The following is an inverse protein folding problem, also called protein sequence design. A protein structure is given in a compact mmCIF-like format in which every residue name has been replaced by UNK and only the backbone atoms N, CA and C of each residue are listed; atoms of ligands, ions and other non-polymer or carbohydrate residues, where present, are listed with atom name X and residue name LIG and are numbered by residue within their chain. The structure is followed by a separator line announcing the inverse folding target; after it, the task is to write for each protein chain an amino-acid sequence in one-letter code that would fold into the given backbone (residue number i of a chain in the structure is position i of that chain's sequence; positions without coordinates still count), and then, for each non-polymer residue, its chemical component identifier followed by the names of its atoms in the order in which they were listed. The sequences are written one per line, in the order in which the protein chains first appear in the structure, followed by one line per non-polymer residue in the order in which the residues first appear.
data_IF_761634366624
#
_entry.id   IF_761634366624
#
_cell.length_a   1.000
_cell.length_b   1.000
_cell.length_c   1.000
_cell.angle_alpha   90.00
_cell.angle_beta   90.00
_cell.angle_gamma   90.00
#
_symmetry.space_group_name_H-M   'P 1'
#
loop_
_entity.id
_entity.type
_entity.pdbx_description
1 polymer ?
#
# COMPACT_ATOMS: atom_id res chain seq x y z
N UNK A 1 11.94 23.91 -10.44
CA UNK A 1 11.85 24.47 -9.18
C UNK A 1 13.32 23.78 -9.08
N UNK A 2 14.11 23.94 -8.25
CA UNK A 2 15.28 23.29 -8.42
C UNK A 2 15.47 22.06 -7.15
N UNK A 3 16.33 21.02 -7.49
CA UNK A 3 16.53 20.06 -6.76
C UNK A 3 16.45 20.29 -4.77
N UNK A 4 17.55 21.45 -4.55
CA UNK A 4 17.60 22.34 -3.39
C UNK A 4 16.26 22.44 -2.59
N UNK A 5 14.98 23.07 -3.54
CA UNK A 5 13.90 23.22 -3.03
C UNK A 5 12.74 22.31 -2.68
N UNK A 6 13.05 20.97 -3.65
CA UNK A 6 12.07 19.98 -3.46
C UNK A 6 12.54 19.27 -2.28
N UNK A 7 13.93 19.30 -2.17
CA UNK A 7 14.36 18.68 -0.78
C UNK A 7 14.37 19.25 0.84
N UNK A 8 13.93 20.61 0.49
CA UNK A 8 13.38 21.01 1.79
C UNK A 8 12.09 21.48 1.99
N UNK A 9 11.31 20.98 1.25
CA UNK A 9 9.77 20.74 1.25
C UNK A 9 9.59 18.85 1.80
N UNK A 10 10.50 17.92 1.10
CA UNK A 10 10.14 16.81 1.43
C UNK A 10 10.84 16.71 2.79
N UNK A 11 11.64 17.36 3.86
CA UNK A 11 12.10 17.39 5.07
C UNK A 11 10.95 18.05 5.74
N UNK A 12 10.58 19.01 5.72
CA UNK A 12 9.38 19.60 6.45
C UNK A 12 8.47 18.48 6.48
N UNK A 13 7.86 18.11 4.78
CA UNK A 13 6.92 16.49 5.22
C UNK A 13 7.08 15.47 5.92
N UNK A 14 8.40 15.05 6.20
CA UNK A 14 8.83 14.24 7.32
C UNK A 14 8.58 15.11 8.72
N UNK A 15 9.16 16.07 8.89
CA UNK A 15 8.98 16.06 10.14
C UNK A 15 7.59 16.72 10.70
N UNK A 16 6.95 17.21 9.94
CA UNK A 16 5.22 17.16 10.25
C UNK A 16 4.66 15.86 10.35
N UNK A 17 4.88 14.77 9.66
CA UNK A 17 4.17 13.55 9.75
C UNK A 17 5.17 12.87 11.25
N UNK A 18 6.63 13.08 11.14
CA UNK A 18 7.05 12.23 12.72
C UNK A 18 6.17 13.19 13.97
N UNK A 19 6.00 15.05 13.78
CA UNK A 19 5.32 15.48 14.90
C UNK A 19 3.71 15.31 14.79
N UNK A 20 3.18 14.92 14.22
CA UNK A 20 1.80 14.11 14.31
C UNK A 20 1.50 13.01 14.68
N UNK A 21 2.72 12.36 15.01
CA UNK A 21 2.46 10.78 15.62
C UNK A 21 1.88 9.57 14.75
N UNK A 22 1.66 10.37 13.70
CA UNK A 22 1.57 9.30 12.93
C UNK A 22 2.35 8.09 12.48
N UNK A 23 1.53 6.84 12.07
CA UNK A 23 2.61 5.76 11.88
C UNK A 23 3.06 5.85 10.60
N UNK A 24 4.50 5.68 10.66
CA UNK A 24 5.35 5.83 9.04
C UNK A 24 4.66 4.38 8.31
N UNK A 25 4.68 3.27 8.53
CA UNK A 25 4.63 2.31 7.48
C UNK A 25 3.56 1.75 7.77
N UNK A 26 2.36 0.95 6.53
CA UNK A 26 1.39 -0.05 6.94
C UNK A 26 1.84 -1.20 6.23
N UNK A 27 1.08 -1.82 7.10
CA UNK A 27 1.40 -3.00 6.23
C UNK A 27 -0.07 -3.91 6.45
N UNK A 28 -0.77 -4.11 4.95
CA UNK A 28 -1.58 -5.00 4.54
C UNK A 28 -1.81 -6.16 4.25
N UNK A 29 -2.69 -6.77 4.69
CA UNK A 29 -2.73 -8.24 4.94
C UNK A 29 -4.08 -8.60 3.97
N UNK A 30 -4.45 -8.65 2.70
CA UNK A 30 -5.53 -9.69 1.90
C UNK A 30 -5.59 -10.73 1.90
N UNK A 31 -7.29 -10.99 2.61
CA UNK A 31 -7.44 -12.52 2.48
C UNK A 31 -8.41 -12.93 1.94
N UNK A 32 -8.48 -14.26 1.65
CA UNK A 32 -8.91 -15.19 0.57
C UNK A 32 -10.68 -14.65 0.58
N UNK A 33 -10.77 -14.36 1.37
CA UNK A 33 -12.52 -13.74 1.17
C UNK A 33 -12.71 -12.79 1.27
N UNK A 34 -11.83 -11.70 0.41
CA UNK A 34 -12.25 -10.22 0.22
C UNK A 34 -11.54 -8.87 1.38
N UNK A 35 -11.89 -9.43 2.26
CA UNK A 35 -11.51 -8.23 3.60
C UNK A 35 -9.55 -8.31 3.84
N UNK A 36 -9.11 -7.28 4.59
CA UNK A 36 -8.05 -7.27 4.70
C UNK A 36 -8.04 -6.51 5.84
N UNK A 37 -6.44 -6.79 6.51
CA UNK A 37 -6.14 -6.44 7.83
C UNK A 37 -5.16 -5.20 7.72
N UNK A 38 -5.04 -4.38 8.25
CA UNK A 38 -3.89 -3.14 8.27
C UNK A 38 -3.48 -2.87 9.32
N UNK A 39 -2.01 -3.11 9.48
CA UNK A 39 -0.97 -2.82 10.78
C UNK A 39 -0.56 -2.23 10.48
N UNK A 40 0.29 -1.17 11.50
CA UNK A 40 0.64 -0.08 11.34
C UNK A 40 2.01 0.00 12.37
N UNK A 41 3.45 0.76 11.59
CA UNK A 41 4.05 0.64 12.51
C UNK A 41 5.25 1.95 12.63
N UNK A 42 6.13 2.40 13.46
CA UNK A 42 7.02 3.84 13.55
C UNK A 42 7.59 3.22 12.86
N UNK A 43 8.58 2.17 13.36
CA UNK A 43 9.82 1.75 12.88
C UNK A 43 9.86 0.68 11.01
N UNK A 44 10.70 0.48 10.86
CA UNK A 44 10.90 -0.30 9.51
C UNK A 44 11.10 -1.41 9.97
N UNK A 45 11.97 -1.58 10.77
CA UNK A 45 12.31 -3.21 11.07
C UNK A 45 11.32 -3.79 11.98
N UNK A 46 10.52 -3.25 12.45
CA UNK A 46 8.91 -3.72 12.99
C UNK A 46 7.84 -4.03 11.99
N UNK A 47 8.13 -3.17 10.82
CA UNK A 47 7.17 -3.23 9.70
C UNK A 47 7.45 -4.34 8.46
N UNK A 48 8.93 -4.39 8.34
CA UNK A 48 9.40 -5.87 8.09
C UNK A 48 9.64 -6.93 8.45
N UNK A 49 9.16 -6.96 9.98
CA UNK A 49 9.05 -8.41 11.38
C UNK A 49 7.68 -8.93 10.74
N UNK A 50 6.47 -7.74 10.73
CA UNK A 50 5.45 -8.31 10.49
C UNK A 50 5.13 -8.93 9.22
N UNK A 51 5.81 -7.85 8.16
CA UNK A 51 5.49 -8.49 7.07
C UNK A 51 5.72 -10.10 6.87
N UNK A 52 7.25 -10.21 7.40
CA UNK A 52 7.66 -11.69 6.97
C UNK A 52 6.56 -12.66 7.98
N UNK A 53 6.28 -12.55 9.29
CA UNK A 53 5.32 -13.11 9.64
C UNK A 53 3.96 -13.29 9.46
N UNK A 54 3.38 -12.58 8.47
CA UNK A 54 1.97 -12.55 7.80
C UNK A 54 2.23 -13.31 6.47
N UNK A 55 3.21 -13.63 6.12
CA UNK A 55 3.20 -14.51 5.23
C UNK A 55 3.33 -15.89 5.52
N UNK A 56 3.15 -16.26 6.77
CA UNK A 56 3.67 -17.40 6.96
C UNK A 56 1.51 -17.89 7.97
N UNK A 57 1.22 -17.16 7.33
CA UNK A 57 -0.86 -17.14 8.34
C UNK A 57 -1.51 -17.50 6.86
N UNK A 58 -1.77 -18.42 7.12
CA UNK A 58 -2.96 -19.22 6.62
C UNK A 58 -4.16 -18.46 5.88
N UNK A 59 -4.64 -18.51 4.57
CA UNK A 59 -5.73 -17.58 4.20
C UNK A 59 -5.09 -16.18 3.23
N UNK A 60 -4.12 -16.05 3.13
CA UNK A 60 -3.41 -14.51 2.98
C UNK A 60 -3.39 -14.97 1.15
N UNK A 61 -3.82 -13.92 0.44
CA UNK A 61 -3.50 -13.78 -0.72
C UNK A 61 -2.50 -12.92 -1.38
N UNK A 62 -2.49 -12.11 -0.03
CA UNK A 62 -0.81 -11.12 -0.63
C UNK A 62 -0.57 -10.28 0.84
N UNK A 63 0.77 -9.69 0.86
CA UNK A 63 0.97 -9.01 2.07
C UNK A 63 1.91 -7.92 1.48
N UNK A 64 1.51 -6.90 2.03
CA UNK A 64 1.80 -5.44 1.40
C UNK A 64 2.52 -4.48 2.22
N UNK A 65 3.70 -4.47 1.89
CA UNK A 65 4.43 -3.16 2.92
C UNK A 65 4.36 -1.41 2.28
N UNK A 66 3.96 -0.77 2.98
CA UNK A 66 4.20 0.89 2.25
C UNK A 66 5.27 1.82 3.31
N UNK A 67 5.76 2.50 2.72
CA UNK A 67 6.37 3.65 3.50
C UNK A 67 5.75 4.84 3.07
N UNK A 68 5.11 5.36 3.80
CA UNK A 68 4.33 6.59 3.94
C UNK A 68 4.94 7.86 3.72
N UNK A 69 6.23 7.98 3.98
CA UNK A 69 7.03 9.24 3.46
C UNK A 69 7.87 9.32 2.87
N UNK A 70 8.26 8.09 1.90
CA UNK A 70 9.04 8.20 0.81
C UNK A 70 7.93 7.60 -0.54
N UNK A 71 6.63 7.50 0.06
CA UNK A 71 5.68 6.89 -1.32
C UNK A 71 6.08 5.76 -2.18
N UNK A 72 6.77 5.22 -1.50
CA UNK A 72 7.62 3.42 -1.83
C UNK A 72 6.68 2.44 -1.10
N UNK A 73 6.65 1.44 -1.89
CA UNK A 73 6.24 -0.13 -1.48
C UNK A 73 7.83 -0.53 -1.13
N UNK A 74 7.79 -0.76 0.35
CA UNK A 74 8.67 -1.67 0.73
C UNK A 74 9.19 -3.03 0.42
N UNK A 75 7.45 -4.44 0.54
CA UNK A 75 7.37 -5.07 -0.58
C UNK A 75 6.14 -5.73 -0.31
N UNK A 76 5.99 -6.54 -1.54
CA UNK A 76 4.86 -7.17 -1.99
C UNK A 76 5.09 -8.58 -2.26
N UNK A 77 4.59 -9.17 -1.58
CA UNK A 77 4.81 -10.87 -1.83
C UNK A 77 3.29 -11.44 -1.81
N UNK A 78 3.40 -12.76 -2.01
CA UNK A 78 2.75 -13.61 -2.47
C UNK A 78 2.90 -14.93 -2.01
N UNK A 79 1.81 -15.29 -0.65
CA UNK A 79 1.84 -16.72 -0.06
C UNK A 79 1.74 -18.17 -1.35
N UNK A 80 2.34 -19.16 -1.06
CA UNK A 80 2.47 -19.82 -2.57
C UNK A 80 1.15 -20.71 -2.91
N UNK A 81 -0.08 -20.60 -1.62
CA UNK A 81 -1.47 -21.26 -1.83
C UNK A 81 -2.45 -19.58 -2.38
N UNK A 82 -1.24 -18.27 -2.47
CA UNK A 82 -2.13 -17.31 -3.05
C UNK A 82 -2.52 -17.02 -4.08
N UNK A 83 -2.47 -15.63 -4.39
CA UNK A 83 -2.48 -15.16 -5.83
C UNK A 83 -1.07 -14.99 -6.42
N UNK A 84 -1.26 -15.14 -7.69
CA UNK A 84 -0.12 -14.98 -8.35
C UNK A 84 0.32 -13.10 -8.51
N UNK A 85 1.35 -12.65 -8.45
CA UNK A 85 1.41 -11.14 -8.55
C UNK A 85 0.79 -10.19 -10.21
N UNK A 86 0.43 -11.59 -11.10
CA UNK A 86 0.28 -11.18 -12.57
C UNK A 86 -1.21 -11.19 -12.06
N UNK A 87 -2.01 -12.50 -11.88
CA UNK A 87 -3.35 -12.42 -11.62
C UNK A 87 -4.13 -10.89 -10.52
N UNK A 88 -3.14 -10.92 -9.29
CA UNK A 88 -3.57 -9.37 -8.68
C UNK A 88 -3.23 -8.04 -9.82
N UNK A 89 -2.75 -7.98 -11.38
CA UNK A 89 -2.49 -7.08 -11.56
C UNK A 89 -3.17 -7.27 -12.44
N UNK A 90 -3.68 -8.31 -13.13
CA UNK A 90 -4.81 -7.82 -13.75
C UNK A 90 -6.38 -7.97 -12.85
N UNK A 91 -6.33 -7.75 -11.85
CA UNK A 91 -7.60 -7.40 -10.88
C UNK A 91 -7.47 -5.92 -11.02
N UNK A 92 -6.40 -5.60 -10.64
CA UNK A 92 -6.40 -4.12 -10.60
C UNK A 92 -6.63 -3.12 -11.63
N UNK A 93 -6.14 -3.45 -13.31
CA UNK A 93 -6.49 -3.14 -14.26
C UNK A 93 -7.78 -3.06 -14.64
N UNK A 94 -8.70 -4.03 -14.52
CA UNK A 94 -10.05 -4.41 -14.25
C UNK A 94 -10.66 -3.42 -12.99
N UNK A 95 -10.07 -3.23 -12.33
CA UNK A 95 -10.98 -2.62 -11.43
C UNK A 95 -10.65 -0.71 -11.82
N UNK A 96 -9.50 -0.95 -12.66
CA UNK A 96 -9.22 0.36 -12.50
C UNK A 96 -10.10 1.31 -13.84
N UNK A 97 -10.56 0.19 -14.55
CA UNK A 97 -11.60 0.18 -15.77
C UNK A 97 -12.58 0.44 -15.55
N UNK A 98 -13.19 -0.63 -14.52
CA UNK A 98 -14.75 0.04 -14.23
C UNK A 98 -15.02 0.94 -13.48
N UNK A 99 -13.83 1.44 -12.73
CA UNK A 99 -13.97 3.05 -11.99
C UNK A 99 -13.88 3.73 -13.19
N UNK A 100 -13.17 3.92 -14.53
CA UNK A 100 -13.27 4.91 -15.09
C UNK A 100 -14.31 4.63 -16.09
N UNK A 101 -15.20 3.79 -16.21
CA UNK A 101 -16.11 3.56 -17.41
C UNK A 101 -17.15 4.40 -16.14
N UNK A 102 -17.39 4.01 -14.83
CA UNK A 102 -18.44 4.73 -13.60
C UNK A 102 -18.41 5.81 -14.47
N UNK A 103 -17.40 6.88 -13.90
CA UNK A 103 -16.46 8.03 -14.17
C UNK A 103 -17.68 8.50 -15.04
N UNK A 104 -16.94 8.10 -16.31
CA UNK A 104 -17.91 8.62 -17.43
C UNK A 104 -19.30 8.43 -17.51
N UNK A 105 -19.74 7.65 -17.09
CA UNK A 105 -21.28 7.63 -16.90
C UNK A 105 -21.96 8.69 -16.33
N UNK A 106 -21.27 8.88 -14.65
CA UNK A 106 -21.26 10.46 -14.21
C UNK A 106 -21.70 11.31 -14.85
N UNK A 107 -20.49 12.11 -15.69
CA UNK A 107 -20.55 12.94 -16.52
C UNK A 107 -21.17 12.88 -17.48
N UNK A 108 -21.84 12.29 -18.25
CA UNK A 108 -22.58 11.80 -19.46
C UNK A 108 -24.24 12.16 -18.98
N UNK A 109 -24.27 11.93 -17.31
CA UNK A 109 -25.67 12.30 -17.09
C UNK A 109 -25.95 13.27 -16.79
N UNK A 110 -24.68 14.45 -16.70
CA UNK A 110 -25.31 16.16 -16.78
C UNK A 110 -25.19 16.76 -17.94
#
# INVERSE_FOLDING_TARGET
MSATQSDHLERQLIQAHIASGQPRYSIVLKLAGGAFIRHWASERDEAMTRHVLALGEAGMISVVTFDHLTLQTLAADFPPDGKTAEQWRIECDEAIDQMFERWLAAETLH
#
